data_IF_753944205417
#
_entry.id   IF_753944205417
#
_cell.length_a   1.000
_cell.length_b   1.000
_cell.length_c   1.000
_cell.angle_alpha   90.00
_cell.angle_beta   90.00
_cell.angle_gamma   90.00
#
_symmetry.space_group_name_H-M   'P 1'
#
loop_
_entity.id
_entity.type
_entity.pdbx_description
1 polymer ?
#
# COMPACT_ATOMS: atom_id res chain seq x y z
N UNK A 1 1.84 3.11 43.25
CA UNK A 1 0.82 3.55 42.47
C UNK A 1 1.60 4.32 41.44
N UNK A 2 2.13 4.08 40.41
CA UNK A 2 2.67 5.05 39.68
C UNK A 2 1.59 5.66 38.03
N UNK A 3 1.71 6.94 38.01
CA UNK A 3 0.99 7.87 37.45
C UNK A 3 0.21 7.09 36.39
N UNK A 4 -1.17 7.05 36.17
CA UNK A 4 -1.81 6.83 34.65
C UNK A 4 -1.54 8.43 34.01
N UNK A 5 -0.65 8.61 33.12
CA UNK A 5 -0.82 9.46 31.73
C UNK A 5 -1.60 9.25 30.91
N UNK A 6 -3.01 9.48 31.08
CA UNK A 6 -3.94 10.00 30.02
C UNK A 6 -3.54 11.05 29.62
N UNK A 7 -2.66 10.69 28.07
CA UNK A 7 -2.52 11.68 27.19
C UNK A 7 -3.59 11.00 25.63
N UNK A 8 -4.91 11.97 25.37
CA UNK A 8 -5.32 12.95 25.70
C UNK A 8 -5.40 13.35 23.78
N UNK A 9 -6.54 13.30 23.51
CA UNK A 9 -7.30 14.05 22.55
C UNK A 9 -7.67 13.25 21.32
N UNK A 10 -8.18 12.53 20.62
CA UNK A 10 -8.44 12.16 19.38
C UNK A 10 -8.87 13.83 18.58
N UNK A 11 -7.54 14.00 18.60
CA UNK A 11 -7.21 15.15 17.52
C UNK A 11 -7.28 14.51 16.09
N UNK A 12 -8.77 14.65 15.45
CA UNK A 12 -9.50 13.93 14.32
C UNK A 12 -8.58 14.91 12.85
N UNK A 13 -6.94 15.50 12.94
CA UNK A 13 -6.95 16.35 11.90
C UNK A 13 -6.94 15.67 10.48
N UNK A 14 -7.28 16.36 9.97
CA UNK A 14 -7.58 16.07 8.41
C UNK A 14 -6.44 15.44 7.46
N UNK A 15 -5.41 15.85 8.09
CA UNK A 15 -3.85 15.13 7.34
C UNK A 15 -4.39 13.34 7.72
N UNK A 16 -5.15 12.76 8.96
CA UNK A 16 -4.55 11.73 9.64
C UNK A 16 -5.74 10.69 8.69
N UNK A 17 -6.58 11.39 7.72
CA UNK A 17 -7.52 10.57 6.94
C UNK A 17 -7.20 9.99 5.74
N UNK A 18 -5.74 10.88 5.61
CA UNK A 18 -5.16 10.50 4.12
C UNK A 18 -4.11 9.10 3.67
N UNK A 19 -4.65 8.69 2.97
CA UNK A 19 -4.18 7.50 2.32
C UNK A 19 -3.64 7.44 1.26
N UNK A 20 -2.49 6.36 1.48
CA UNK A 20 -1.21 7.07 0.03
C UNK A 20 -0.95 5.01 -0.43
N UNK A 21 -0.78 5.14 -1.73
CA UNK A 21 -0.61 3.97 -2.45
C UNK A 21 1.11 4.10 -2.62
N UNK A 22 2.04 2.98 -1.97
CA UNK A 22 2.83 2.37 -1.98
C UNK A 22 2.97 1.38 -3.29
N UNK A 23 4.04 1.53 -4.43
CA UNK A 23 4.67 0.92 -4.88
C UNK A 23 5.81 0.10 -4.16
N UNK A 24 5.45 -1.54 -4.08
CA UNK A 24 6.64 -2.12 -3.50
C UNK A 24 7.19 -3.16 -4.40
N UNK A 25 8.46 -2.99 -4.76
CA UNK A 25 9.43 -3.97 -5.59
C UNK A 25 10.17 -4.86 -4.94
N UNK A 26 10.61 -6.38 -4.85
CA UNK A 26 11.42 -6.99 -4.47
C UNK A 26 10.88 -7.36 -2.90
N UNK A 27 9.95 -7.55 -3.01
CA UNK A 27 9.45 -8.12 -1.10
C UNK A 27 9.81 -9.71 -1.31
N UNK A 28 11.14 -10.22 -0.18
CA UNK A 28 11.24 -11.47 0.02
C UNK A 28 10.15 -12.34 0.73
N UNK A 29 10.28 -13.26 -0.20
CA UNK A 29 9.59 -14.41 1.35
C UNK A 29 10.55 -15.08 2.35
N UNK A 30 10.14 -14.53 3.19
CA UNK A 30 10.44 -14.73 4.30
C UNK A 30 9.22 -15.29 5.63
N UNK A 31 9.92 -15.54 6.76
CA UNK A 31 9.15 -15.97 8.13
C UNK A 31 8.26 -14.43 8.56
N UNK A 32 8.19 -13.49 8.40
CA UNK A 32 7.06 -12.38 8.12
C UNK A 32 5.68 -12.42 6.99
N UNK A 33 6.18 -12.89 5.59
CA UNK A 33 5.21 -12.81 4.99
C UNK A 33 5.06 -14.64 4.57
N UNK A 34 5.54 -15.68 5.04
CA UNK A 34 5.45 -16.83 5.33
C UNK A 34 4.07 -17.82 5.36
N UNK A 35 3.36 -16.97 5.92
CA UNK A 35 1.78 -17.26 5.82
C UNK A 35 0.67 -16.82 4.54
N UNK A 36 1.40 -15.90 3.87
CA UNK A 36 0.42 -15.72 2.57
C UNK A 36 0.51 -17.57 1.39
N UNK A 37 -0.80 -17.78 1.42
CA UNK A 37 -0.72 -18.87 0.45
C UNK A 37 -0.25 -18.95 -0.80
N UNK A 38 0.59 -17.53 -1.26
CA UNK A 38 0.32 -17.33 -2.91
C UNK A 38 1.97 -17.09 -3.00
N UNK A 39 2.66 -17.39 -3.73
CA UNK A 39 4.41 -17.10 -3.99
C UNK A 39 4.29 -15.77 -5.31
N UNK A 40 5.07 -14.55 -4.64
CA UNK A 40 4.92 -13.27 -4.95
C UNK A 40 5.81 -14.11 -6.72
N UNK A 41 5.03 -13.48 -7.67
CA UNK A 41 5.45 -13.46 -8.88
C UNK A 41 6.00 -12.31 -9.22
N UNK A 42 7.52 -12.99 -9.21
CA UNK A 42 9.01 -12.40 -9.94
C UNK A 42 9.29 -11.04 -10.29
N UNK A 43 8.29 -10.59 -11.10
CA UNK A 43 8.10 -9.34 -11.49
C UNK A 43 6.82 -8.53 -11.15
N UNK A 44 6.40 -8.77 -10.66
CA UNK A 44 5.19 -7.80 -10.15
C UNK A 44 5.26 -6.86 -8.63
N UNK A 45 5.52 -5.63 -8.96
CA UNK A 45 5.77 -4.72 -7.69
C UNK A 45 3.88 -4.83 -6.72
N UNK A 46 4.15 -4.72 -5.79
CA UNK A 46 2.87 -5.00 -4.90
C UNK A 46 2.65 -3.79 -4.10
N UNK A 47 1.24 -3.28 -4.54
CA UNK A 47 0.64 -1.90 -4.02
C UNK A 47 0.05 -1.79 -2.37
N UNK A 48 0.59 -1.41 -1.66
CA UNK A 48 0.37 -1.14 -0.46
C UNK A 48 -0.46 0.08 0.02
N UNK A 49 -1.79 -0.13 0.14
CA UNK A 49 -2.43 1.00 1.07
C UNK A 49 -2.02 1.61 2.44
N UNK A 50 -1.68 2.71 2.50
CA UNK A 50 -0.99 2.82 4.03
C UNK A 50 -1.43 4.74 4.33
N UNK A 51 -2.33 4.49 5.41
CA UNK A 51 -2.78 5.48 6.49
C UNK A 51 -1.61 6.31 6.46
N UNK A 52 -1.70 7.51 6.40
CA UNK A 52 -0.77 8.59 6.93
C UNK A 52 -0.25 8.30 8.57
N UNK A 53 -1.10 8.00 9.09
CA UNK A 53 -1.22 7.95 10.72
C UNK A 53 0.33 6.51 10.75
N UNK A 54 -0.17 5.50 9.67
CA UNK A 54 1.26 4.06 9.92
C UNK A 54 2.26 4.47 8.65
N UNK A 55 2.41 4.94 8.47
CA UNK A 55 3.09 5.50 7.16
C UNK A 55 5.00 5.05 7.55
N UNK A 56 5.32 5.77 9.01
CA UNK A 56 6.63 5.37 9.40
C UNK A 56 6.61 3.73 9.51
N UNK A 57 5.60 3.16 10.59
CA UNK A 57 5.50 1.50 10.93
C UNK A 57 6.05 0.78 9.48
N UNK A 58 4.45 1.31 8.17
CA UNK A 58 4.79 0.29 6.98
C UNK A 58 6.19 0.64 6.37
N UNK A 59 6.93 1.47 6.23
CA UNK A 59 8.01 2.00 5.65
C UNK A 59 9.03 0.74 6.36
N UNK A 60 8.99 0.98 7.93
CA UNK A 60 9.77 0.01 8.40
C UNK A 60 9.58 -1.28 8.00
N UNK A 61 7.89 -1.76 8.35
CA UNK A 61 7.99 -3.43 7.84
C UNK A 61 8.16 -3.68 6.41
N UNK A 62 7.86 -2.49 5.55
CA UNK A 62 8.32 -2.90 3.92
C UNK A 62 9.99 -3.61 3.87
N UNK A 63 10.77 -2.00 4.60
CA UNK A 63 11.70 -2.22 4.64
C UNK A 63 12.60 -4.09 5.30
N UNK A 64 11.94 -4.50 6.85
CA UNK A 64 12.02 -5.65 7.09
C UNK A 64 11.63 -6.66 6.25
N UNK A 65 11.22 -6.66 5.13
CA UNK A 65 10.51 -7.76 4.50
C UNK A 65 11.23 -7.83 3.02
N UNK A 66 12.29 -6.67 3.23
CA UNK A 66 13.53 -6.54 2.18
C UNK A 66 12.49 -5.77 0.92
N UNK A 67 11.58 -5.15 0.67
CA UNK A 67 11.18 -4.74 -0.35
C UNK A 67 11.29 -3.36 -0.41
N UNK A 68 11.62 -2.75 -1.53
CA UNK A 68 12.18 -1.15 -1.93
C UNK A 68 10.78 -0.36 -2.80
N UNK A 69 10.88 0.44 -2.01
CA UNK A 69 9.58 1.60 -2.48
C UNK A 69 9.77 2.02 -3.82
N UNK A 70 9.46 2.31 -4.95
CA UNK A 70 9.84 2.67 -5.98
C UNK A 70 8.74 4.01 -6.50
N UNK A 71 7.72 3.83 -5.60
CA UNK A 71 6.35 5.04 -6.06
C UNK A 71 5.62 5.03 -4.41
N UNK A 72 5.22 5.96 -4.94
CA UNK A 72 4.19 6.98 -3.49
C UNK A 72 3.13 7.73 -3.78
N UNK A 73 2.02 7.72 -3.69
CA UNK A 73 1.07 8.35 -4.56
C UNK A 73 -0.44 8.52 -3.39
N UNK A 74 -1.17 9.51 -3.79
CA UNK A 74 -2.15 9.78 -3.50
C UNK A 74 -3.23 8.89 -3.72
N UNK A 75 -4.10 8.33 -2.81
CA UNK A 75 -5.67 7.25 -3.28
C UNK A 75 -6.11 7.99 -4.21
N UNK A 76 -6.49 9.57 -4.56
CA UNK A 76 -6.99 10.32 -5.17
C UNK A 76 -6.12 10.04 -6.42
N UNK A 77 -4.88 9.87 -6.70
CA UNK A 77 -4.67 10.00 -7.80
C UNK A 77 -3.83 8.30 -8.41
N UNK A 78 -4.41 7.27 -7.80
CA UNK A 78 -3.92 5.72 -8.06
C UNK A 78 -5.02 5.47 -9.06
N UNK A 79 -4.39 5.56 -10.42
CA UNK A 79 -5.69 4.69 -11.34
C UNK A 79 -4.67 3.37 -10.98
N UNK A 80 -5.90 2.15 -10.57
CA UNK A 80 -5.22 0.86 -10.98
C UNK A 80 -4.91 0.28 -11.99
N UNK A 81 -3.94 -0.61 -12.57
CA UNK A 81 -3.48 -0.90 -14.42
C UNK A 81 -4.85 -1.69 -14.35
N UNK A 82 -5.76 -2.45 -14.25
CA UNK A 82 -7.22 -3.20 -14.19
C UNK A 82 -7.82 -2.49 -14.92
N UNK A 83 -8.10 -0.93 -14.62
CA UNK A 83 -9.23 -0.34 -15.62
C UNK A 83 -9.19 -0.23 -16.76
N UNK A 84 -8.23 -0.81 -17.47
CA UNK A 84 -7.65 -0.35 -19.02
C UNK A 84 -8.35 -1.17 -19.83
N UNK A 85 -9.78 -1.24 -19.30
CA UNK A 85 -10.74 -2.12 -20.56
C UNK A 85 -10.27 -1.73 -22.10
N UNK A 86 -9.99 -2.33 -22.68
CA UNK A 86 -10.21 -2.00 -24.23
C UNK A 86 -11.87 -2.01 -24.53
N UNK A 87 -11.66 -0.19 -25.16
CA UNK A 87 -12.90 -0.07 -25.71
C UNK A 87 -12.67 -0.11 -27.17
N UNK A 88 -12.40 -1.20 -27.57
CA UNK A 88 -12.40 -1.33 -29.00
C UNK A 88 -12.49 -2.39 -29.88
N UNK A 89 -14.00 -3.36 -29.05
CA UNK A 89 -15.00 -4.17 -30.12
C UNK A 89 -15.62 -3.04 -31.31
N UNK A 90 -15.51 -3.06 -32.12
CA UNK A 90 -15.92 -3.67 -33.67
C UNK A 90 -17.14 -3.29 -34.16
N UNK A 91 -17.22 -1.79 -34.50
CA UNK A 91 -18.27 -1.40 -35.71
C UNK A 91 -17.59 -1.75 -36.87
N UNK A 92 -17.47 -3.25 -37.68
CA UNK A 92 -17.76 -3.31 -38.81
C UNK A 92 -19.58 -3.98 -38.80
N UNK A 93 -20.15 -3.15 -39.15
CA UNK A 93 -21.58 -3.16 -39.98
C UNK A 93 -21.25 -3.36 -41.32
N UNK A 94 -21.97 -4.57 -41.91
CA UNK A 94 -22.49 -4.97 -43.19
C UNK A 94 -22.45 -3.95 -44.13
#
# INVERSE_FOLDING_TARGET
MLGSSLVGGSSSSPSKNRVFVYEVAGLKQNEANDGNSYPFRSSSNVFVRVPYNRMNEEMQRIGKMGGTIVNIQSLDNFQKPSDVSNENADNSED
#
